data_IF_722211961111
#
_entry.id   IF_722211961111
#
_cell.length_a   1.000
_cell.length_b   1.000
_cell.length_c   1.000
_cell.angle_alpha   90.00
_cell.angle_beta   90.00
_cell.angle_gamma   90.00
#
_symmetry.space_group_name_H-M   'P 1'
#
loop_
_entity.id
_entity.type
_entity.pdbx_description
1 polymer ?
#
# COMPACT_ATOMS: atom_id res chain seq x y z
N UNK A 1 -2.80 -5.75 7.66
CA UNK A 1 -3.45 -4.30 7.09
C UNK A 1 -5.24 -4.74 6.35
N UNK A 2 -6.21 -4.11 6.94
CA UNK A 2 -7.02 -4.17 6.31
C UNK A 2 -7.16 -3.09 5.06
N UNK A 3 -7.76 -3.35 3.72
CA UNK A 3 -8.20 -2.38 2.51
C UNK A 3 -9.88 -2.52 2.72
N UNK A 4 -10.34 -0.94 2.68
CA UNK A 4 -12.59 -1.14 2.91
C UNK A 4 -12.08 -0.45 1.41
N UNK A 5 -13.16 -0.60 0.60
CA UNK A 5 -13.85 0.44 -0.07
C UNK A 5 -13.86 1.41 -0.22
N UNK A 6 -13.57 2.59 -1.19
CA UNK A 6 -13.42 3.74 -1.08
C UNK A 6 -12.34 4.29 -0.44
N UNK A 7 -11.25 3.76 -0.42
CA UNK A 7 -9.67 4.14 0.45
C UNK A 7 -8.77 4.17 -0.66
N UNK A 8 -8.53 5.68 -0.87
CA UNK A 8 -7.95 6.20 -1.74
C UNK A 8 -6.12 5.50 -1.14
N UNK A 9 -5.24 5.22 -2.38
CA UNK A 9 -4.06 4.92 -2.13
C UNK A 9 -3.23 5.35 -1.55
N UNK A 10 -3.69 6.80 -1.17
CA UNK A 10 -3.13 7.65 -0.07
C UNK A 10 -3.41 7.45 1.24
N UNK A 11 -4.59 6.76 1.65
CA UNK A 11 -4.59 6.54 3.05
C UNK A 11 -3.79 4.73 3.55
N UNK A 12 -4.19 4.46 2.37
CA UNK A 12 -3.29 2.96 2.61
C UNK A 12 -2.02 3.22 2.88
N UNK A 13 -1.95 4.29 2.27
CA UNK A 13 0.10 4.28 1.81
C UNK A 13 0.34 5.29 3.75
N UNK A 14 -0.66 5.41 3.83
CA UNK A 14 -0.63 6.49 5.52
C UNK A 14 -0.47 5.42 6.60
N UNK A 15 -1.29 4.68 6.47
CA UNK A 15 -1.92 3.65 7.28
C UNK A 15 -0.68 2.71 7.29
N UNK A 16 -0.05 2.15 6.52
CA UNK A 16 1.22 1.83 6.36
C UNK A 16 2.24 2.05 7.41
N UNK A 17 2.51 3.42 6.81
CA UNK A 17 3.45 4.34 7.50
C UNK A 17 2.99 4.41 9.21
N UNK A 18 1.91 4.45 9.77
CA UNK A 18 1.53 4.70 11.27
C UNK A 18 1.83 3.47 11.77
N UNK A 19 1.68 2.28 10.94
CA UNK A 19 1.70 1.00 11.63
C UNK A 19 3.34 0.39 11.35
N UNK A 20 4.12 1.58 11.04
CA UNK A 20 5.86 1.34 10.53
C UNK A 20 6.07 -0.38 9.77
N UNK A 21 5.43 -0.01 8.68
CA UNK A 21 5.83 -1.20 7.92
C UNK A 21 6.29 -0.39 6.40
N UNK A 22 6.04 1.09 6.36
CA UNK A 22 6.82 2.06 5.64
C UNK A 22 7.33 3.00 6.23
N UNK A 23 8.56 3.14 5.60
CA UNK A 23 9.08 4.63 6.15
C UNK A 23 8.33 5.97 6.00
N UNK A 24 7.81 6.02 4.68
CA UNK A 24 7.59 7.49 3.90
C UNK A 24 6.07 7.20 2.82
N UNK A 25 5.07 7.63 3.35
CA UNK A 25 4.00 7.02 2.93
C UNK A 25 3.71 8.17 1.74
N UNK A 26 4.27 9.06 1.38
CA UNK A 26 4.25 10.01 0.15
C UNK A 26 5.13 9.22 -0.76
N UNK A 27 6.19 8.62 -0.17
CA UNK A 27 7.28 8.18 -1.65
C UNK A 27 6.17 6.56 -1.81
N UNK A 28 5.44 6.01 -1.46
CA UNK A 28 4.88 4.82 -1.41
C UNK A 28 4.07 4.86 -1.86
N UNK A 29 2.89 6.18 -2.18
CA UNK A 29 1.42 6.73 -2.81
C UNK A 29 2.02 7.50 -4.26
N UNK A 30 3.77 8.01 -3.97
CA UNK A 30 4.13 8.26 -5.59
C UNK A 30 4.27 6.45 -6.18
N UNK A 31 4.93 5.84 -5.79
CA UNK A 31 5.54 4.17 -6.16
C UNK A 31 4.34 4.06 -6.86
N UNK A 32 3.36 3.64 -6.07
CA UNK A 32 1.59 3.18 -6.30
C UNK A 32 1.11 4.24 -7.44
N UNK A 33 1.16 5.02 -7.83
CA UNK A 33 0.73 5.99 -8.99
C UNK A 33 1.18 5.52 -10.28
N UNK A 34 2.90 5.93 -10.16
CA UNK A 34 3.70 5.66 -11.27
C UNK A 34 4.02 4.32 -11.89
N UNK A 35 3.46 3.29 -11.21
CA UNK A 35 2.97 1.87 -11.57
C UNK A 35 1.98 1.63 -12.05
N UNK A 36 1.04 1.97 -12.00
CA UNK A 36 -0.36 2.28 -11.76
C UNK A 36 -0.81 1.13 -11.29
N UNK A 37 -0.36 0.98 -9.79
CA UNK A 37 -0.93 0.36 -9.09
C UNK A 37 -1.98 0.83 -8.45
N UNK A 38 -2.25 1.47 -7.78
CA UNK A 38 -3.35 2.42 -7.40
C UNK A 38 -4.30 1.90 -7.66
N UNK A 39 -4.61 2.13 -9.12
CA UNK A 39 -5.78 1.41 -9.52
C UNK A 39 -6.25 -0.04 -9.58
N UNK A 40 -5.07 -0.90 -9.11
CA UNK A 40 -5.46 -2.48 -8.90
C UNK A 40 -5.60 -2.74 -7.57
N UNK A 41 -5.73 -2.34 -6.46
CA UNK A 41 -5.89 -1.84 -5.49
C UNK A 41 -7.18 -3.00 -5.13
N UNK A 42 -6.61 -4.24 -4.22
CA UNK A 42 -8.00 -4.99 -3.78
C UNK A 42 -8.14 -4.92 -2.40
N UNK A 43 -9.82 -5.17 -2.36
CA UNK A 43 -10.49 -5.30 -1.17
C UNK A 43 -9.70 -6.31 -0.60
N UNK A 44 -9.24 -6.29 1.24
CA UNK A 44 -9.85 -7.72 1.57
C UNK A 44 -7.97 -7.08 3.37
N UNK A 45 -8.02 -8.23 3.90
CA UNK A 45 -6.82 -7.93 5.20
C UNK A 45 -5.81 -8.85 3.79
N UNK A 46 -4.53 -8.19 4.25
CA UNK A 46 -3.01 -8.25 4.14
C UNK A 46 -1.94 -8.53 5.26
N UNK A 47 -1.01 -9.57 5.02
CA UNK A 47 -0.16 -9.76 6.04
C UNK A 47 0.90 -9.29 5.15
N UNK A 48 1.52 -8.05 6.03
CA UNK A 48 2.72 -7.18 5.58
C UNK A 48 3.06 -7.01 6.67
N UNK A 49 4.79 -6.58 6.18
CA UNK A 49 5.87 -5.93 7.48
C UNK A 49 6.77 -5.14 7.09
N UNK A 50 7.69 -4.62 7.72
CA UNK A 50 8.79 -3.81 7.17
C UNK A 50 10.14 -4.08 6.88
N UNK A 51 10.30 -5.18 6.36
CA UNK A 51 10.51 -6.45 5.69
C UNK A 51 10.75 -6.35 4.15
N UNK A 52 9.54 -5.76 3.76
CA UNK A 52 9.07 -6.07 2.73
C UNK A 52 9.35 -4.83 1.42
N UNK A 53 9.86 -4.78 0.82
CA UNK A 53 9.77 -3.65 -0.28
C UNK A 53 8.78 -3.23 -1.03
N UNK A 54 8.81 -1.81 -1.49
CA UNK A 54 7.70 -1.42 -1.53
C UNK A 54 6.98 -2.13 -3.42
N UNK A 55 7.94 -2.92 -3.88
CA UNK A 55 7.13 -3.57 -4.63
C UNK A 55 6.49 -4.86 -4.26
N UNK A 56 7.03 -5.76 -2.81
CA UNK A 56 6.52 -6.70 -2.57
C UNK A 56 4.62 -6.10 -2.20
N UNK A 57 5.28 -5.13 -1.16
CA UNK A 57 3.74 -4.65 -0.34
C UNK A 57 2.67 -4.68 -1.92
N UNK A 58 3.08 -3.57 -3.06
CA UNK A 58 2.41 -3.17 -4.21
C UNK A 58 1.84 -4.69 -4.83
N UNK A 59 2.44 -5.45 -4.72
CA UNK A 59 2.45 -6.97 -5.56
C UNK A 59 1.24 -7.88 -4.53
N UNK A 60 1.16 -7.22 -3.06
CA UNK A 60 0.40 -8.16 -2.07
C UNK A 60 -0.90 -7.76 -2.20
N UNK A 61 -1.07 -6.28 -2.73
CA UNK A 61 -2.22 -5.90 -2.06
C UNK A 61 -2.60 -5.15 -3.87
N UNK A 62 -2.23 -6.22 -4.94
CA UNK A 62 -2.74 -5.82 -6.51
C UNK A 62 -2.79 -7.05 -7.38
N UNK A 63 -3.83 -6.71 -8.20
CA UNK A 63 -3.77 -8.16 -9.22
C UNK A 63 -4.01 -7.25 -10.81
#
# INVERSE_FOLDING_TARGET
>A
MTIESGMPSSSISDALAENNIIDDAEEFNQYLQDEEYSLKVQLGSFDLSSDMSFYEIAEAITK
#
